data_IF_546230857165
#
_entry.id   IF_546230857165
#
_cell.length_a   1.000
_cell.length_b   1.000
_cell.length_c   1.000
_cell.angle_alpha   90.00
_cell.angle_beta   90.00
_cell.angle_gamma   90.00
#
_symmetry.space_group_name_H-M   'P 1'
#
loop_
_entity.id
_entity.type
_entity.pdbx_description
1 polymer ?
#
# COMPACT_ATOMS: atom_id res chain seq x y z
N UNK A 1 -3.66 -21.37 34.16
CA UNK A 1 -2.59 -21.86 33.36
C UNK A 1 -1.28 -20.71 33.16
N UNK A 2 -2.20 -19.39 32.65
CA UNK A 2 -1.05 -18.30 32.47
C UNK A 2 -0.45 -17.61 33.27
N UNK A 3 -1.08 -17.29 34.04
CA UNK A 3 -0.79 -16.57 35.32
C UNK A 3 0.29 -16.98 36.10
N UNK A 4 0.39 -18.81 36.04
CA UNK A 4 0.90 -19.49 36.38
C UNK A 4 2.44 -20.11 35.90
N UNK A 5 2.51 -19.62 34.85
CA UNK A 5 3.73 -20.45 34.54
C UNK A 5 3.98 -19.00 32.99
N UNK A 6 4.60 -18.00 33.52
CA UNK A 6 5.16 -16.56 33.30
C UNK A 6 6.23 -17.31 32.22
N UNK A 7 7.57 -18.17 32.83
CA UNK A 7 8.07 -18.31 32.00
C UNK A 7 7.72 -19.50 30.87
N UNK A 8 6.83 -19.97 30.70
CA UNK A 8 6.31 -21.30 29.84
C UNK A 8 6.87 -20.80 28.24
N UNK A 9 7.73 -21.51 27.52
CA UNK A 9 8.30 -21.53 25.72
C UNK A 9 6.73 -21.56 24.77
N UNK A 10 6.22 -21.96 25.44
CA UNK A 10 4.49 -22.03 24.45
C UNK A 10 3.55 -20.73 24.94
N UNK A 11 3.88 -19.98 26.34
CA UNK A 11 2.95 -18.65 26.34
C UNK A 11 2.53 -18.36 25.54
N UNK A 12 3.22 -17.80 24.26
CA UNK A 12 2.87 -16.85 23.39
C UNK A 12 2.07 -17.31 22.41
N UNK A 13 2.44 -18.69 21.83
CA UNK A 13 1.31 -19.39 21.09
C UNK A 13 -0.29 -19.57 21.83
N UNK A 14 0.07 -20.07 23.23
CA UNK A 14 -1.65 -19.54 23.78
C UNK A 14 -2.04 -18.66 23.68
N UNK A 15 -1.30 -17.68 24.44
CA UNK A 15 -1.99 -16.03 24.68
C UNK A 15 -2.43 -15.84 22.79
N UNK A 16 -2.04 -15.85 21.52
CA UNK A 16 -1.86 -15.34 20.47
C UNK A 16 -3.78 -16.53 19.86
N UNK A 17 -3.19 -17.89 19.99
CA UNK A 17 -4.47 -18.58 20.25
C UNK A 17 -5.85 -18.29 20.92
N UNK A 18 -5.80 -17.26 21.98
CA UNK A 18 -6.70 -17.25 23.27
C UNK A 18 -7.36 -15.33 22.53
N UNK A 19 -6.67 -14.85 22.02
CA UNK A 19 -6.75 -13.94 21.35
C UNK A 19 -7.70 -13.90 20.10
N UNK A 20 -7.26 -14.81 19.12
CA UNK A 20 -7.63 -15.43 18.08
C UNK A 20 -9.15 -15.93 18.07
N UNK A 21 -9.13 -16.60 18.92
CA UNK A 21 -10.40 -17.48 19.24
C UNK A 21 -11.67 -16.42 19.99
N UNK A 22 -10.93 -15.78 20.99
CA UNK A 22 -11.83 -14.65 21.50
C UNK A 22 -12.33 -13.84 20.29
N UNK A 23 -11.33 -13.04 19.30
CA UNK A 23 -12.09 -12.61 18.52
C UNK A 23 -12.72 -13.09 17.48
N UNK A 24 -12.54 -14.39 16.94
CA UNK A 24 -13.43 -15.23 16.10
C UNK A 24 -15.09 -14.99 16.96
N UNK A 25 -14.92 -15.45 18.51
CA UNK A 25 -16.31 -15.97 19.21
C UNK A 25 -16.98 -14.37 19.38
N UNK A 26 -16.25 -13.16 19.86
CA UNK A 26 -16.77 -12.23 19.51
C UNK A 26 -17.85 -11.42 18.15
N UNK A 27 -17.42 -11.59 17.25
CA UNK A 27 -17.52 -11.49 15.78
C UNK A 27 -19.02 -12.70 15.66
N UNK A 28 -19.02 -14.08 16.00
CA UNK A 28 -20.08 -15.05 15.76
C UNK A 28 -21.11 -14.69 16.32
N UNK A 29 -21.04 -13.82 17.63
CA UNK A 29 -22.05 -13.75 18.31
C UNK A 29 -22.65 -12.23 18.63
N UNK A 30 -21.71 -11.48 17.08
CA UNK A 30 -22.19 -10.33 16.73
C UNK A 30 -22.80 -10.63 15.51
N UNK A 31 -23.38 -11.69 14.43
CA UNK A 31 -23.71 -11.86 13.30
C UNK A 31 -24.70 -11.90 13.09
N UNK A 32 -25.08 -10.90 11.85
CA UNK A 32 -26.04 -10.25 11.26
C UNK A 32 -25.83 -10.34 9.78
N UNK A 33 -26.57 -9.19 9.53
CA UNK A 33 -27.24 -9.46 7.53
C UNK A 33 -25.70 -8.95 7.55
N UNK A 34 -25.12 -8.16 7.86
CA UNK A 34 -23.64 -7.31 7.58
C UNK A 34 -22.81 -8.36 7.05
N UNK A 35 -22.77 -9.88 7.55
CA UNK A 35 -21.90 -10.38 7.29
C UNK A 35 -22.01 -11.65 6.65
N UNK A 36 -21.20 -12.39 6.21
CA UNK A 36 -21.12 -13.77 5.06
C UNK A 36 -20.60 -14.62 6.04
N UNK A 37 -20.67 -15.87 5.83
CA UNK A 37 -19.65 -16.87 6.44
C UNK A 37 -19.02 -17.50 5.12
N UNK A 38 -17.99 -17.69 5.05
CA UNK A 38 -17.55 -18.93 3.45
C UNK A 38 -16.38 -19.74 4.75
N UNK A 39 -16.46 -20.92 3.32
CA UNK A 39 -15.72 -22.11 4.17
C UNK A 39 -14.93 -22.45 2.70
N UNK A 40 -13.65 -23.09 2.57
CA UNK A 40 -12.73 -22.97 1.93
C UNK A 40 -12.07 -24.31 2.45
N UNK A 41 -11.91 -25.56 1.85
CA UNK A 41 -10.36 -26.97 2.05
C UNK A 41 -9.42 -25.80 1.14
N UNK A 42 -8.57 -26.02 1.92
CA UNK A 42 -7.01 -25.74 1.03
C UNK A 42 -6.72 -27.04 0.66
N UNK A 43 -5.74 -27.09 -0.62
CA UNK A 43 -4.95 -28.18 -1.04
C UNK A 43 -4.17 -29.10 0.21
N UNK A 44 -3.64 -28.31 0.81
CA UNK A 44 -2.68 -28.60 2.25
C UNK A 44 -3.61 -29.82 3.41
N UNK A 45 -5.05 -29.73 3.17
CA UNK A 45 -6.12 -30.24 4.09
C UNK A 45 -6.43 -29.62 5.08
N UNK A 46 -5.89 -27.79 5.50
CA UNK A 46 -6.84 -27.31 6.23
C UNK A 46 -7.96 -26.78 5.87
N UNK A 47 -8.96 -26.60 6.59
CA UNK A 47 -10.27 -26.10 6.56
C UNK A 47 -10.67 -24.64 7.03
N UNK A 48 -10.55 -23.63 6.51
CA UNK A 48 -10.94 -22.34 7.00
C UNK A 48 -12.42 -22.21 7.18
N UNK A 49 -12.36 -21.43 8.01
CA UNK A 49 -14.05 -20.61 8.06
C UNK A 49 -13.66 -19.03 8.29
N UNK A 50 -13.98 -18.41 7.66
CA UNK A 50 -13.94 -17.00 7.23
C UNK A 50 -15.51 -16.65 7.68
N UNK A 51 -15.79 -15.36 8.68
CA UNK A 51 -16.76 -14.52 8.94
C UNK A 51 -16.32 -13.20 8.56
N UNK A 52 -17.35 -12.88 7.42
CA UNK A 52 -16.43 -11.83 6.34
C UNK A 52 -17.61 -10.43 6.40
N UNK A 53 -17.31 -9.30 7.19
CA UNK A 53 -18.02 -8.20 6.96
C UNK A 53 -17.95 -7.64 6.03
N UNK A 54 -19.34 -7.74 5.02
CA UNK A 54 -19.54 -6.95 3.94
C UNK A 54 -19.93 -5.53 3.91
N UNK A 55 -20.61 -5.12 4.92
CA UNK A 55 -20.90 -3.96 5.42
C UNK A 55 -20.48 -3.22 6.89
N UNK A 56 -19.50 -2.54 7.03
CA UNK A 56 -19.17 -2.15 8.45
C UNK A 56 -19.53 -0.90 9.26
N UNK A 57 -21.01 -0.51 8.62
CA UNK A 57 -21.68 0.80 8.89
C UNK A 57 -22.05 0.90 10.42
N UNK A 58 -22.94 -0.12 10.44
CA UNK A 58 -23.43 -0.17 11.60
C UNK A 58 -22.73 -0.27 13.10
N UNK A 59 -21.04 -1.29 12.57
CA UNK A 59 -20.89 -1.55 14.05
C UNK A 59 -19.44 -0.28 14.10
N UNK A 60 -19.08 0.45 13.16
CA UNK A 60 -18.34 1.65 13.01
C UNK A 60 -19.32 3.15 13.84
N UNK A 61 -20.50 2.93 13.60
CA UNK A 61 -21.45 3.98 14.25
C UNK A 61 -21.58 3.40 15.91
N UNK A 62 -21.74 2.21 15.86
CA UNK A 62 -21.66 1.91 17.34
C UNK A 62 -20.70 2.45 18.24
N UNK A 63 -19.47 2.33 17.67
CA UNK A 63 -18.15 2.56 18.34
C UNK A 63 -17.78 4.35 18.37
N UNK A 64 -18.43 4.89 17.02
CA UNK A 64 -18.33 5.96 17.13
C UNK A 64 -19.46 6.70 18.42
N UNK A 65 -20.70 6.26 18.35
CA UNK A 65 -21.70 6.73 19.67
C UNK A 65 -21.17 6.21 20.93
N UNK A 66 -19.93 5.33 21.32
CA UNK A 66 -19.31 5.52 22.65
C UNK A 66 -18.79 6.44 22.72
N UNK A 67 -18.14 7.29 21.78
CA UNK A 67 -17.25 8.81 21.99
C UNK A 67 -18.16 10.25 22.00
N UNK A 68 -17.36 11.06 22.51
CA UNK A 68 -18.43 12.27 22.48
C UNK A 68 -18.89 12.91 21.07
N UNK A 69 -17.53 12.96 20.17
CA UNK A 69 -17.41 13.50 18.87
C UNK A 69 -16.21 12.43 18.34
N UNK A 70 -16.66 12.08 17.08
CA UNK A 70 -15.39 11.64 16.39
C UNK A 70 -15.41 12.51 14.74
N UNK A 71 -14.06 12.70 14.18
CA UNK A 71 -13.28 13.28 13.16
C UNK A 71 -12.77 11.75 12.47
N UNK A 72 -13.67 11.79 11.04
CA UNK A 72 -12.33 10.74 9.98
C UNK A 72 -12.44 11.53 8.95
N UNK A 73 -10.94 11.36 8.74
CA UNK A 73 -10.21 12.45 7.17
C UNK A 73 -9.33 11.11 6.34
N UNK A 74 -9.69 11.42 5.42
CA UNK A 74 -8.41 10.92 4.03
C UNK A 74 -8.15 11.91 3.31
N UNK A 75 -7.26 11.72 2.38
CA UNK A 75 -7.53 12.12 1.26
C UNK A 75 -7.83 11.35 0.12
N UNK A 76 -9.03 10.68 -0.03
CA UNK A 76 -9.37 9.62 -0.63
C UNK A 76 -11.18 9.51 -0.52
N UNK A 77 -11.39 10.20 0.32
CA UNK A 77 -12.93 10.37 0.62
C UNK A 77 -13.88 10.73 -0.37
N UNK A 78 -13.63 10.52 -1.56
CA UNK A 78 -14.32 10.83 -2.76
C UNK A 78 -14.79 9.48 -3.45
N UNK A 79 -16.13 9.28 -3.67
CA UNK A 79 -17.44 10.68 -3.13
C UNK A 79 -18.07 10.17 -2.09
N UNK A 80 -17.53 11.67 -1.32
CA UNK A 80 -18.25 11.61 0.13
C UNK A 80 -19.12 10.94 0.59
N UNK A 81 -20.07 10.73 0.21
CA UNK A 81 -21.60 10.33 0.11
C UNK A 81 -21.12 8.91 0.06
N UNK A 82 -20.55 7.94 -0.06
CA UNK A 82 -20.64 6.71 -0.18
C UNK A 82 -19.79 6.19 0.65
N UNK A 83 -18.03 7.06 1.16
CA UNK A 83 -17.39 6.42 2.25
C UNK A 83 -18.55 7.08 3.73
N UNK A 84 -19.36 8.01 3.78
CA UNK A 84 -20.00 8.69 4.77
C UNK A 84 -21.00 7.81 5.16
N UNK A 85 -21.62 6.80 4.28
CA UNK A 85 -22.37 6.14 4.58
C UNK A 85 -21.84 4.79 4.83
N UNK A 86 -20.91 4.23 4.14
CA UNK A 86 -19.97 3.12 4.35
C UNK A 86 -19.15 2.88 6.01
N UNK A 87 -18.63 4.19 6.35
CA UNK A 87 -18.55 4.72 7.54
C UNK A 87 -19.19 4.65 8.96
N UNK A 88 -20.19 4.48 8.65
CA UNK A 88 -21.67 4.89 9.92
C UNK A 88 -21.92 6.03 10.21
N UNK A 89 -21.94 7.07 8.82
CA UNK A 89 -22.27 8.25 8.89
C UNK A 89 -23.41 8.95 8.59
N UNK A 90 -24.59 9.74 9.35
CA UNK A 90 -25.50 10.12 9.13
C UNK A 90 -25.52 11.24 7.83
N UNK A 91 -27.25 11.47 6.94
CA UNK A 91 -26.90 12.38 6.86
C UNK A 91 -26.98 13.94 7.53
N UNK A 92 -26.73 14.15 8.62
CA UNK A 92 -26.61 15.53 9.77
C UNK A 92 -25.60 15.59 10.08
N UNK A 93 -24.30 14.61 9.44
CA UNK A 93 -23.36 14.83 9.93
C UNK A 93 -22.13 16.08 9.17
N UNK A 94 -21.32 16.35 9.70
CA UNK A 94 -20.56 17.73 8.86
C UNK A 94 -19.72 16.96 7.70
N UNK A 95 -19.91 17.84 6.95
CA UNK A 95 -18.23 17.43 5.58
C UNK A 95 -17.72 18.73 5.42
N UNK A 96 -16.41 18.41 5.61
CA UNK A 96 -15.23 19.66 5.04
C UNK A 96 -14.32 19.07 4.01
N UNK A 97 -14.13 20.10 3.23
CA UNK A 97 -13.94 19.67 1.90
C UNK A 97 -12.51 20.69 1.96
N UNK A 98 -11.47 19.82 2.17
CA UNK A 98 -10.00 20.98 1.97
C UNK A 98 -9.51 20.88 0.75
N UNK A 99 -8.97 22.09 0.18
CA UNK A 99 -9.17 22.36 -0.94
C UNK A 99 -7.35 22.21 -1.35
N UNK A 100 -6.77 21.15 -2.35
CA UNK A 100 -5.67 20.95 -2.50
C UNK A 100 -4.44 22.33 -2.23
N UNK A 101 -3.51 21.75 -1.80
CA UNK A 101 -2.64 22.66 -1.29
C UNK A 101 -1.36 22.52 -3.14
N UNK A 102 -1.34 21.99 -3.30
CA UNK A 102 -0.91 21.39 -4.87
C UNK A 102 -1.38 22.56 -5.92
N UNK A 103 -0.81 23.87 -6.85
CA UNK A 103 -1.42 24.27 -7.91
C UNK A 103 -1.24 23.44 -9.02
N UNK A 104 -2.47 23.69 -10.20
CA UNK A 104 -3.09 22.43 -10.85
C UNK A 104 -1.84 22.64 -12.27
N UNK A 105 -1.27 23.60 -12.35
CA UNK A 105 0.08 24.08 -13.14
C UNK A 105 0.87 22.98 -12.60
N UNK A 106 0.96 22.95 -11.76
CA UNK A 106 2.02 21.71 -11.09
C UNK A 106 1.72 20.18 -11.43
N UNK A 107 0.86 19.96 -12.20
CA UNK A 107 0.31 18.77 -12.41
C UNK A 107 0.04 18.20 -13.85
N UNK A 108 0.83 17.61 -13.88
CA UNK A 108 0.74 17.15 -15.59
C UNK A 108 0.58 15.58 -15.80
N UNK A 109 -0.79 15.22 -16.58
CA UNK A 109 -1.64 14.33 -16.76
C UNK A 109 -0.95 13.94 -17.57
N UNK A 110 -0.56 12.35 -18.04
CA UNK A 110 -0.23 11.77 -19.24
C UNK A 110 -1.14 10.22 -19.15
N UNK A 111 -1.45 9.97 -20.36
CA UNK A 111 -2.71 8.65 -20.20
C UNK A 111 -1.95 7.79 -21.41
N UNK A 112 -1.48 6.67 -21.27
CA UNK A 112 -0.85 5.61 -21.95
C UNK A 112 -1.88 4.64 -22.45
N UNK A 113 -2.71 5.19 -23.70
CA UNK A 113 -3.39 3.79 -24.22
C UNK A 113 -3.67 2.53 -24.63
N UNK A 114 -2.26 2.21 -25.12
CA UNK A 114 -1.79 1.05 -25.48
C UNK A 114 -1.35 -0.23 -24.90
N UNK A 115 -1.01 0.54 -23.51
CA UNK A 115 -0.66 -0.35 -22.28
C UNK A 115 -2.01 -0.66 -21.38
N UNK A 116 -1.72 -1.96 -20.88
CA UNK A 116 -3.10 -2.09 -19.65
C UNK A 116 -2.88 -3.23 -18.51
N UNK A 117 -3.09 -3.19 -17.49
CA UNK A 117 -2.76 -4.05 -16.70
C UNK A 117 -4.15 -5.29 -16.36
N UNK A 118 -4.39 -5.44 -17.43
CA UNK A 118 -6.17 -6.47 -17.43
C UNK A 118 -5.20 -7.77 -17.63
N UNK A 119 -5.67 -8.80 -16.48
CA UNK A 119 -5.21 -10.26 -16.48
C UNK A 119 -4.73 -10.46 -17.64
N UNK A 120 -6.22 -10.82 -18.20
CA UNK A 120 -6.11 -11.36 -20.33
C UNK A 120 -5.32 -11.18 -20.97
N UNK A 121 -4.33 -9.74 -20.58
CA UNK A 121 -3.65 -9.00 -21.44
C UNK A 121 -1.87 -9.36 -21.21
N UNK A 122 -1.80 -9.86 -19.79
CA UNK A 122 -0.55 -10.00 -19.08
C UNK A 122 0.56 -11.07 -20.07
N UNK A 123 1.51 -10.28 -20.76
CA UNK A 123 2.53 -10.96 -21.17
C UNK A 123 3.60 -10.05 -21.07
N UNK A 124 4.90 -10.87 -21.61
CA UNK A 124 6.30 -10.25 -21.32
C UNK A 124 6.09 -8.71 -22.50
N UNK A 125 5.51 -8.79 -23.74
CA UNK A 125 5.40 -7.83 -24.51
C UNK A 125 4.78 -6.40 -23.83
N UNK A 126 3.58 -6.63 -23.06
CA UNK A 126 3.02 -5.72 -22.44
C UNK A 126 4.13 -4.92 -20.69
N UNK A 127 4.71 -6.10 -20.55
CA UNK A 127 6.16 -5.75 -19.10
C UNK A 127 6.79 -5.27 -20.05
N UNK A 128 7.40 -4.97 -20.96
CA UNK A 128 8.17 -4.51 -21.44
C UNK A 128 7.79 -3.23 -22.29
N UNK A 129 6.48 -2.60 -22.69
CA UNK A 129 5.93 -1.39 -23.37
C UNK A 129 6.10 -1.08 -21.91
N UNK A 130 5.22 -1.46 -20.73
CA UNK A 130 5.24 -0.70 -19.28
C UNK A 130 6.62 -0.46 -18.50
N UNK A 131 7.61 -1.17 -18.88
CA UNK A 131 9.13 -1.22 -18.16
C UNK A 131 9.70 0.40 -19.19
N UNK A 132 9.73 0.69 -20.82
CA UNK A 132 9.87 1.08 -21.51
C UNK A 132 9.38 2.65 -20.94
N UNK A 133 8.05 2.84 -20.98
CA UNK A 133 6.87 3.73 -20.67
C UNK A 133 8.18 4.59 -19.56
N UNK A 134 8.11 3.78 -17.85
CA UNK A 134 8.58 3.79 -17.31
C UNK A 134 10.04 4.50 -17.16
N UNK A 135 10.98 3.89 -18.74
CA UNK A 135 11.99 4.60 -18.31
C UNK A 135 12.09 5.66 -19.37
N UNK A 136 11.46 5.65 -20.66
CA UNK A 136 11.22 6.98 -21.26
C UNK A 136 10.77 7.98 -20.09
N UNK A 137 9.61 8.14 -19.07
CA UNK A 137 9.57 9.22 -17.91
C UNK A 137 10.66 9.51 -17.36
N UNK A 138 11.52 8.30 -16.54
CA UNK A 138 12.44 8.67 -16.18
C UNK A 138 14.16 9.35 -16.70
N UNK A 139 13.99 8.93 -17.85
CA UNK A 139 14.91 9.37 -18.94
C UNK A 139 14.95 10.99 -19.16
N UNK A 140 13.46 11.41 -18.90
CA UNK A 140 13.08 13.03 -19.13
C UNK A 140 13.85 14.07 -18.03
N UNK A 141 13.64 13.89 -16.99
CA UNK A 141 14.47 14.45 -15.96
C UNK A 141 14.66 13.57 -14.61
N UNK A 142 15.81 14.16 -14.12
CA UNK A 142 16.23 13.82 -12.56
C UNK A 142 15.21 14.20 -11.77
N UNK A 143 14.91 13.16 -10.67
CA UNK A 143 13.72 13.31 -9.36
C UNK A 143 13.01 12.03 -9.46
N UNK A 144 12.82 11.98 -7.91
CA UNK A 144 11.76 10.42 -7.08
C UNK A 144 10.77 9.86 -8.40
N UNK A 145 10.94 9.32 -8.35
CA UNK A 145 9.76 8.23 -9.35
C UNK A 145 8.62 7.06 -8.32
N UNK A 146 7.86 7.07 -8.52
CA UNK A 146 6.67 6.40 -7.40
C UNK A 146 5.72 5.45 -8.38
N UNK A 147 6.04 4.45 -8.47
CA UNK A 147 5.02 4.07 -9.71
C UNK A 147 4.52 2.77 -8.63
N UNK A 148 2.95 2.42 -9.17
CA UNK A 148 1.93 2.18 -8.58
C UNK A 148 1.32 0.95 -9.45
N UNK A 149 1.58 -0.46 -8.43
CA UNK A 149 1.17 -1.40 -9.70
C UNK A 149 -0.21 -2.37 -8.84
N UNK A 150 -1.12 -3.20 -9.61
CA UNK A 150 -2.18 -3.36 -8.83
C UNK A 150 -1.99 -5.18 -8.33
N UNK A 151 -0.94 -5.49 -8.20
CA UNK A 151 -0.69 -6.59 -7.34
C UNK A 151 1.48 -6.88 -7.56
N UNK A 152 1.44 -7.49 -6.60
CA UNK A 152 2.62 -7.76 -6.34
C UNK A 152 3.39 -8.66 -7.84
N UNK A 153 2.69 -9.47 -8.12
CA UNK A 153 3.10 -10.68 -9.22
C UNK A 153 3.39 -9.85 -10.45
N UNK A 154 2.07 -8.54 -10.81
CA UNK A 154 2.45 -7.91 -11.73
C UNK A 154 3.64 -6.52 -11.48
N UNK A 155 3.71 -6.02 -10.42
CA UNK A 155 5.09 -5.25 -10.08
C UNK A 155 6.04 -6.36 -10.19
N UNK A 156 6.53 -7.67 -9.84
CA UNK A 156 7.51 -8.18 -9.97
C UNK A 156 7.84 -8.35 -11.61
N UNK A 157 6.85 -8.62 -12.12
CA UNK A 157 6.90 -8.87 -13.86
C UNK A 157 7.34 -7.59 -14.32
N UNK A 158 6.82 -6.61 -14.10
CA UNK A 158 7.76 -5.44 -14.55
C UNK A 158 9.09 -4.54 -14.24
N UNK A 159 8.95 -5.03 -12.98
CA UNK A 159 10.62 -4.43 -12.21
C UNK A 159 11.77 -5.33 -12.74
N UNK A 160 11.19 -6.88 -13.00
CA UNK A 160 12.31 -7.41 -13.79
C UNK A 160 12.34 -7.35 -14.96
N UNK A 161 11.72 -7.23 -15.90
CA UNK A 161 12.00 -6.58 -17.09
C UNK A 161 12.49 -4.76 -17.49
N UNK A 162 12.17 -4.13 -16.63
CA UNK A 162 12.67 -2.81 -15.73
C UNK A 162 14.33 -2.60 -15.63
N UNK A 163 14.72 -3.70 -14.90
CA UNK A 163 15.85 -4.29 -13.84
C UNK A 163 16.92 -4.78 -15.19
N UNK A 164 16.07 -5.69 -16.52
CA UNK A 164 17.27 -6.27 -17.25
C UNK A 164 17.20 -5.59 -18.28
N UNK A 165 16.67 -4.54 -18.61
CA UNK A 165 16.29 -4.10 -20.10
C UNK A 165 16.87 -2.58 -19.81
N UNK A 166 16.42 -1.94 -19.12
CA UNK A 166 16.40 -0.45 -18.91
C UNK A 166 16.92 -0.02 -17.80
N UNK A 167 17.39 -0.70 -16.64
CA UNK A 167 18.32 0.08 -15.96
C UNK A 167 19.93 0.05 -16.08
N UNK A 168 19.69 1.52 -15.33
CA UNK A 168 21.11 1.92 -15.31
C UNK A 168 21.86 2.66 -13.81
N UNK A 169 22.78 1.54 -13.64
CA UNK A 169 23.27 1.44 -12.48
C UNK A 169 23.89 2.62 -11.46
N UNK A 170 24.45 3.30 -12.55
CA UNK A 170 25.33 4.39 -12.42
C UNK A 170 24.61 5.86 -12.17
N UNK A 171 22.97 5.86 -12.76
CA UNK A 171 22.68 7.16 -12.76
C UNK A 171 21.43 7.16 -11.47
N UNK A 172 20.99 5.68 -11.56
CA UNK A 172 19.44 5.26 -11.20
C UNK A 172 19.62 4.15 -9.82
N UNK A 173 18.70 4.42 -8.68
CA UNK A 173 18.13 3.74 -7.64
C UNK A 173 16.93 3.31 -7.75
N UNK A 174 16.60 1.51 -7.79
CA UNK A 174 15.38 1.26 -8.05
C UNK A 174 14.95 0.15 -6.82
N UNK A 175 13.90 0.64 -5.90
CA UNK A 175 13.88 -0.36 -4.58
C UNK A 175 12.29 -0.61 -4.91
N UNK A 176 12.09 -2.25 -4.49
CA UNK A 176 10.25 -2.31 -4.43
C UNK A 176 9.65 -2.46 -3.29
N UNK A 177 8.27 -2.25 -3.24
CA UNK A 177 8.11 -2.10 -1.55
C UNK A 177 8.32 -2.88 -0.42
N UNK A 178 8.49 -4.18 -0.91
CA UNK A 178 9.03 -5.18 -0.27
C UNK A 178 10.21 -5.32 0.39
N UNK A 179 11.10 -4.95 -0.45
CA UNK A 179 12.43 -4.58 -0.11
C UNK A 179 12.40 -3.25 0.89
N UNK A 180 11.88 -2.47 0.65
CA UNK A 180 11.65 -0.86 1.23
C UNK A 180 11.19 -1.40 2.47
N UNK A 181 10.42 -2.53 2.92
CA UNK A 181 9.77 -2.92 4.54
C UNK A 181 10.49 -3.49 4.93
N UNK A 182 11.96 -4.25 4.66
CA UNK A 182 12.61 -4.50 5.20
C UNK A 182 13.59 -3.99 6.00
N UNK A 183 13.72 -3.85 7.39
CA UNK A 183 14.64 -2.69 7.73
C UNK A 183 16.04 -2.22 7.69
N UNK A 184 16.82 -3.77 6.85
CA UNK A 184 17.89 -3.33 6.51
C UNK A 184 18.12 -2.78 5.47
N UNK A 185 17.32 -3.40 4.81
CA UNK A 185 17.58 -2.92 3.06
C UNK A 185 16.77 -1.30 3.23
N UNK A 186 15.76 -0.83 4.04
CA UNK A 186 15.60 0.36 4.01
C UNK A 186 16.94 1.92 4.61
N UNK A 187 16.87 1.19 5.26
CA UNK A 187 18.38 1.88 6.32
C UNK A 187 19.77 1.94 5.35
N UNK A 188 19.99 1.03 4.66
CA UNK A 188 20.75 1.18 3.26
C UNK A 188 20.64 1.86 2.40
N UNK A 189 19.16 1.80 1.85
CA UNK A 189 18.68 2.81 0.95
C UNK A 189 18.62 4.37 1.73
N UNK A 190 18.34 4.64 2.48
CA UNK A 190 17.99 5.80 2.88
C UNK A 190 19.56 6.37 3.70
N UNK A 191 20.60 5.68 4.08
CA UNK A 191 21.76 6.45 3.66
C UNK A 191 22.40 6.47 2.55
N UNK A 192 22.17 5.89 1.45
CA UNK A 192 22.33 6.43 0.36
C UNK A 192 21.79 7.97 -0.08
N UNK A 193 20.26 7.72 -0.09
CA UNK A 193 19.62 9.05 -0.24
C UNK A 193 20.38 10.29 0.88
N UNK A 194 20.07 9.73 1.72
CA UNK A 194 20.82 11.14 3.12
C UNK A 194 22.38 11.30 2.74
N UNK A 195 23.04 10.85 1.96
CA UNK A 195 24.57 11.01 1.32
C UNK A 195 24.35 11.90 0.14
N UNK A 196 23.47 11.60 -0.81
CA UNK A 196 23.35 12.39 -1.17
C UNK A 196 23.04 14.21 -1.75
N UNK A 197 22.31 14.26 -0.31
CA UNK A 197 21.90 14.97 0.47
C UNK A 197 22.86 16.38 1.25
N UNK A 198 23.85 15.61 1.50
CA UNK A 198 25.07 16.34 2.32
C UNK A 198 25.90 16.20 2.30
N UNK A 199 26.31 16.58 0.65
CA UNK A 199 27.69 17.08 -0.53
C UNK A 199 27.70 18.30 -0.07
N UNK A 200 28.53 18.97 0.82
CA UNK A 200 28.62 20.53 1.01
C UNK A 200 29.11 21.06 0.09
N UNK A 201 30.31 20.70 -0.97
CA UNK A 201 31.32 21.14 -1.28
C UNK A 201 30.80 21.10 -3.37
N UNK A 202 30.13 20.25 -3.50
CA UNK A 202 29.70 20.60 -5.10
C UNK A 202 29.36 21.10 -5.70
N UNK A 203 29.50 22.33 -6.63
CA UNK A 203 28.37 22.79 -7.21
C UNK A 203 27.05 22.77 -7.47
N UNK A 204 25.99 23.39 -7.81
CA UNK A 204 24.91 23.37 -8.04
C UNK A 204 24.82 21.86 -8.96
N UNK A 205 25.68 22.01 -10.21
CA UNK A 205 25.65 21.45 -11.66
C UNK A 205 26.10 20.42 -11.43
N UNK A 206 26.87 20.14 -10.19
CA UNK A 206 27.62 18.47 -10.02
C UNK A 206 26.68 17.96 -9.18
N UNK A 207 26.02 19.09 -8.83
CA UNK A 207 24.98 17.70 -7.35
C UNK A 207 23.74 17.05 -8.27
N UNK A 208 23.27 17.27 -9.50
CA UNK A 208 22.34 16.94 -10.61
C UNK A 208 22.84 15.48 -11.10
N UNK A 209 24.18 15.74 -11.47
CA UNK A 209 24.99 14.19 -12.10
C UNK A 209 25.43 13.45 -10.68
N UNK A 210 24.72 12.90 -9.32
CA UNK A 210 25.12 11.95 -9.15
C UNK A 210 24.36 10.79 -8.24
N UNK A 211 22.68 11.86 -8.78
CA UNK A 211 21.83 10.96 -8.10
C UNK A 211 20.31 11.52 -9.56
N UNK A 212 20.61 10.77 -10.55
CA UNK A 212 19.89 10.93 -11.56
C UNK A 212 18.68 10.65 -11.81
N UNK A 213 18.14 10.40 -10.67
CA UNK A 213 16.83 9.33 -10.61
C UNK A 213 16.44 8.05 -9.53
N UNK A 214 15.28 8.28 -8.85
CA UNK A 214 15.13 7.14 -7.55
C UNK A 214 13.84 6.26 -7.86
N UNK A 215 13.05 5.47 -8.22
CA UNK A 215 12.53 4.62 -8.65
C UNK A 215 12.19 3.62 -7.80
N UNK A 216 11.04 4.18 -6.88
CA UNK A 216 10.27 3.36 -6.14
C UNK A 216 9.02 2.69 -6.63
N UNK A 217 8.93 1.56 -6.90
CA UNK A 217 7.69 1.02 -6.52
C UNK A 217 7.16 0.22 -5.77
N UNK A 218 5.56 0.46 -5.91
CA UNK A 218 4.81 -0.25 -4.98
C UNK A 218 3.47 -0.18 -5.57
N UNK A 219 2.50 -0.97 -4.61
CA UNK A 219 1.37 -1.64 -4.53
C UNK A 219 0.42 -0.81 -4.40
N UNK A 220 -0.74 -0.24 -4.98
CA UNK A 220 -2.21 0.43 -4.55
C UNK A 220 -2.90 -0.62 -4.05
#
# INVERSE_FOLDING_TARGET
YLEDHEDSPVREEILQFYFEAGRFLDVSERLDDHYRIYTRLREDGSFLIREYCIDPSLRLQECMDEGVASILFSATFLPIQYYKQLLGGTKEDFEVYASSAFHKEQMQLLLASDVTSRYTRRCELEYYHIASYISDIVAQRNGNYMIFFPSHQFLEQVYNCYMDRFYIEETQECITQQEYMNEAAREQFLKRFAIAEHHPDTDDRSRAASWESLVHMEIE
#
